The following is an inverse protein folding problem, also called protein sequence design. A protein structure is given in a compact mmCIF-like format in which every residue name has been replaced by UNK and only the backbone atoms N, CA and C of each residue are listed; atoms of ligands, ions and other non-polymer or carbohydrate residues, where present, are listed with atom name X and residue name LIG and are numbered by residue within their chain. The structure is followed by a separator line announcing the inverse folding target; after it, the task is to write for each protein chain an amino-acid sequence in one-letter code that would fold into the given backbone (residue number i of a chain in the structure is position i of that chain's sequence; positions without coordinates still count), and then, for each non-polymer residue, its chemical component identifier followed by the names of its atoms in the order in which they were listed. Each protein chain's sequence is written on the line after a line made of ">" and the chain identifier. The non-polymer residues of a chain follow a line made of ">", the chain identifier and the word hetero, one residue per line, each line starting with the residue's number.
data_IF_428569164681
#
_entry.id   IF_428569164681
#
_cell.length_a   1.000
_cell.length_b   1.000
_cell.length_c   1.000
_cell.angle_alpha   90.00
_cell.angle_beta   90.00
_cell.angle_gamma   90.00
#
_symmetry.space_group_name_H-M   'P 1'
#
loop_
_entity.id
_entity.type
_entity.pdbx_description
1 polymer ?
#
# COMPACT_ATOMS: atom_id res chain seq x y z
N UNK A 1 -4.37 10.98 3.82
CA UNK A 1 -2.76 11.27 3.43
C UNK A 1 -2.98 12.53 2.34
N UNK A 2 -1.94 13.10 2.29
CA UNK A 2 -2.25 14.73 1.39
C UNK A 2 -2.16 14.12 -0.14
N UNK A 3 -2.84 14.61 -0.73
CA UNK A 3 -3.05 14.65 -2.18
C UNK A 3 -2.14 15.25 -2.99
N UNK A 4 -1.90 16.73 -2.11
CA UNK A 4 -1.24 17.65 -2.92
C UNK A 4 0.24 16.87 -3.00
N UNK A 5 1.08 16.96 -1.37
CA UNK A 5 2.18 16.21 -1.36
C UNK A 5 2.55 14.97 -2.47
N UNK A 6 1.55 14.53 -2.78
CA UNK A 6 1.55 12.87 -3.59
C UNK A 6 1.53 13.62 -5.15
N UNK A 7 0.81 14.57 -5.51
CA UNK A 7 0.74 15.15 -6.81
C UNK A 7 1.63 15.54 -6.85
N UNK A 8 2.66 16.81 -6.47
CA UNK A 8 4.36 17.08 -6.64
C UNK A 8 4.82 15.98 -6.33
N UNK A 9 4.84 15.17 -5.63
CA UNK A 9 5.71 13.77 -5.48
C UNK A 9 5.72 13.07 -7.18
N UNK A 10 4.56 13.25 -7.66
CA UNK A 10 4.84 12.53 -9.31
C UNK A 10 5.29 13.61 -10.18
N UNK A 11 5.04 14.99 -10.13
CA UNK A 11 5.75 16.13 -10.97
C UNK A 11 6.66 16.01 -10.92
N UNK A 12 7.52 15.97 -9.99
CA UNK A 12 9.17 15.70 -9.54
C UNK A 12 9.68 14.45 -9.93
N UNK A 13 9.08 13.31 -9.80
CA UNK A 13 9.44 12.12 -10.36
C UNK A 13 8.86 11.97 -11.80
N UNK A 14 8.28 12.78 -12.69
CA UNK A 14 7.97 12.78 -13.52
C UNK A 14 8.85 12.81 -15.01
N UNK A 15 8.93 11.36 -15.88
CA UNK A 15 9.95 11.13 -16.50
C UNK A 15 10.77 9.96 -15.92
N UNK A 16 10.85 9.74 -14.40
CA UNK A 16 11.48 8.57 -14.07
C UNK A 16 10.57 7.18 -14.32
N UNK A 17 11.01 5.70 -13.63
CA UNK A 17 10.26 4.68 -14.22
C UNK A 17 8.98 4.92 -12.98
N UNK A 18 9.43 5.42 -11.53
CA UNK A 18 9.08 5.10 -9.96
C UNK A 18 7.54 5.08 -10.30
N UNK A 19 7.23 6.09 -10.57
CA UNK A 19 5.25 6.67 -10.84
C UNK A 19 4.41 5.60 -11.64
N UNK A 20 5.57 4.99 -12.57
CA UNK A 20 4.82 3.89 -13.57
C UNK A 20 4.74 2.59 -13.12
N UNK A 21 6.34 2.38 -11.96
CA UNK A 21 6.50 0.70 -11.64
C UNK A 21 5.44 0.70 -10.05
N UNK A 22 5.26 2.04 -9.35
CA UNK A 22 4.31 1.99 -7.94
C UNK A 22 2.85 1.99 -8.61
N UNK A 23 2.39 2.50 -9.50
CA UNK A 23 0.55 2.61 -10.21
C UNK A 23 0.96 0.64 -10.79
N UNK A 24 1.98 0.08 -11.22
CA UNK A 24 1.42 -1.24 -11.86
C UNK A 24 1.67 -2.17 -10.48
N UNK A 25 2.60 -1.62 -9.55
CA UNK A 25 2.67 -2.48 -8.19
C UNK A 25 0.87 -2.12 -7.33
N UNK A 26 0.68 -1.53 -6.99
CA UNK A 26 -0.68 -1.00 -6.88
C UNK A 26 -2.10 -1.48 -7.67
N UNK A 27 -1.56 -1.69 -9.15
CA UNK A 27 -2.36 -2.87 -9.30
C UNK A 27 -2.70 -4.05 -9.16
N UNK A 28 -1.56 -4.75 -8.61
CA UNK A 28 -1.48 -6.25 -8.40
C UNK A 28 -1.14 -6.11 -7.37
N UNK A 29 -1.31 -4.85 -6.34
CA UNK A 29 -2.09 -5.00 -4.43
C UNK A 29 -3.57 -5.23 -5.00
N UNK A 30 -4.17 -4.28 -5.53
CA UNK A 30 -5.64 -4.51 -5.96
C UNK A 30 -6.38 -5.16 -6.59
N UNK A 31 -5.93 -6.09 -7.75
CA UNK A 31 -6.12 -7.25 -7.96
C UNK A 31 -5.88 -8.93 -7.21
N UNK A 32 -4.82 -8.24 -6.09
CA UNK A 32 -4.87 -9.77 -5.27
C UNK A 32 -5.89 -9.39 -4.35
N UNK A 33 -6.23 -8.34 -3.46
CA UNK A 33 -7.42 -8.07 -2.28
C UNK A 33 -8.89 -7.77 -2.76
N UNK A 34 -8.95 -7.14 -3.68
CA UNK A 34 -10.67 -7.10 -4.14
C UNK A 34 -11.44 -7.87 -4.15
N UNK A 35 -11.38 -8.95 -5.46
CA UNK A 35 -11.81 -10.41 -5.51
C UNK A 35 -11.89 -11.19 -4.33
N UNK A 36 -11.27 -10.99 -3.41
CA UNK A 36 -11.83 -12.02 -2.22
C UNK A 36 -12.47 -11.27 -1.06
N UNK A 37 -12.47 -9.96 -1.08
CA UNK A 37 -13.19 -8.61 -0.32
C UNK A 37 -12.46 -8.62 0.90
N UNK A 38 -10.76 -8.25 0.76
CA UNK A 38 -10.22 -7.85 1.53
C UNK A 38 -8.92 -9.05 2.14
N UNK A 39 -8.76 -9.34 3.40
CA UNK A 39 -7.66 -10.28 3.59
C UNK A 39 -5.89 -9.56 3.35
N UNK A 40 -5.70 -8.07 3.47
CA UNK A 40 -4.44 -7.67 3.40
C UNK A 40 -3.94 -7.79 4.84
N UNK A 41 -2.77 -8.34 4.28
CA UNK A 41 -2.03 -8.72 5.86
C UNK A 41 -0.52 -7.62 5.39
N UNK A 42 -0.30 -6.89 6.13
CA UNK A 42 1.05 -5.82 6.13
C UNK A 42 2.09 -6.55 6.81
N UNK A 43 3.21 -6.79 7.13
CA UNK A 43 4.30 -7.15 7.69
C UNK A 43 5.47 -6.58 7.11
N UNK A 44 6.88 -6.21 8.22
CA UNK A 44 7.80 -5.44 8.10
C UNK A 44 8.98 -6.67 8.41
N UNK A 45 10.38 -5.93 9.13
CA UNK A 45 11.36 -6.86 9.52
C UNK A 45 10.71 -6.73 10.89
N UNK A 46 12.21 -7.47 11.76
CA UNK A 46 11.87 -6.77 13.37
C UNK A 46 12.03 -5.94 13.47
N UNK A 47 12.71 -4.73 12.94
CA UNK A 47 13.01 -3.91 13.57
C UNK A 47 12.40 -2.32 12.27
N UNK A 48 11.99 -2.98 11.49
CA UNK A 48 10.89 -1.87 10.57
C UNK A 48 9.50 -2.62 10.64
N UNK A 49 8.73 -1.74 11.18
CA UNK A 49 7.12 -1.82 11.43
C UNK A 49 6.46 -1.03 10.06
N UNK A 50 6.05 -1.67 9.04
CA UNK A 50 5.65 -0.81 8.16
C UNK A 50 4.09 0.28 8.58
N UNK A 51 4.18 0.97 9.82
CA UNK A 51 2.68 1.73 10.43
C UNK A 51 2.39 2.54 9.52
N UNK A 52 3.24 3.30 8.62
CA UNK A 52 3.17 4.58 7.98
C UNK A 52 2.32 3.91 6.84
N UNK A 53 2.57 2.98 6.16
CA UNK A 53 2.26 2.59 5.31
C UNK A 53 0.22 1.48 5.40
N UNK A 54 0.38 1.22 6.64
CA UNK A 54 -0.85 1.09 6.72
C UNK A 54 -1.92 1.92 7.14
N UNK A 55 -1.08 2.89 7.82
CA UNK A 55 -2.22 4.07 7.63
C UNK A 55 -2.66 4.75 6.52
N UNK A 56 -1.52 5.00 5.60
CA UNK A 56 -1.96 5.30 3.73
C UNK A 56 -2.93 4.58 3.41
N UNK A 57 -2.88 3.12 3.50
CA UNK A 57 -3.44 2.15 2.95
C UNK A 57 -4.81 2.09 3.41
N UNK A 58 -5.11 2.62 4.85
CA UNK A 58 -6.56 3.02 5.53
C UNK A 58 -6.97 4.61 4.93
N UNK A 59 -6.42 5.31 4.87
CA UNK A 59 -6.56 6.55 4.24
C UNK A 59 -7.35 6.69 3.04
N UNK A 60 -6.42 6.03 2.27
CA UNK A 60 -6.80 5.51 0.47
C UNK A 60 -8.08 4.41 0.45
N UNK A 61 -8.62 3.61 1.33
CA UNK A 61 -9.23 2.68 1.53
C UNK A 61 -10.58 3.31 1.77
N UNK A 62 -10.87 4.58 2.42
CA UNK A 62 -11.89 5.68 2.74
C UNK A 62 -11.67 5.95 1.38
N UNK A 63 -10.62 7.10 0.96
CA UNK A 63 -10.94 7.63 -0.03
C UNK A 63 -11.53 7.17 -1.39
N UNK A 64 -11.08 5.85 -1.80
CA UNK A 64 -11.31 5.18 -2.73
C UNK A 64 -12.51 4.40 -2.76
N UNK A 65 -13.00 3.99 -1.55
CA UNK A 65 -14.11 3.71 -1.24
C UNK A 65 -13.73 1.85 -1.75
N UNK A 66 -12.91 1.60 -1.41
CA UNK A 66 -12.11 0.72 -1.44
C UNK A 66 -11.98 -0.07 -0.09
N UNK A 67 -12.70 -0.64 0.78
CA UNK A 67 -12.43 -1.10 2.44
C UNK A 67 -11.60 -2.58 2.15
N UNK A 68 -11.39 -3.33 0.86
CA UNK A 68 -10.80 -4.34 1.02
C UNK A 68 -9.37 -3.73 0.98
N UNK A 69 -8.40 -2.45 0.64
CA UNK A 69 -7.01 -2.21 1.02
C UNK A 69 -6.85 -1.88 2.55
N UNK A 70 -7.88 -1.92 3.68
CA UNK A 70 -7.35 -1.68 4.71
C UNK A 70 -6.88 -2.96 5.01
N UNK A 71 -5.49 -3.10 5.57
CA UNK A 71 -4.71 -3.76 6.00
C UNK A 71 -4.49 -4.31 7.62
N UNK A 72 -4.20 -5.39 7.77
CA UNK A 72 -3.90 -5.59 9.01
C UNK A 72 -2.88 -6.15 9.12
N UNK A 73 -1.81 -4.96 10.51
CA UNK A 73 -0.61 -4.95 10.47
C UNK A 73 -0.18 -6.00 10.84
N UNK A 74 0.51 -6.97 10.72
CA UNK A 74 1.00 -7.77 11.80
C UNK A 74 2.81 -7.39 11.92
N UNK A 75 2.72 -7.25 13.66
CA UNK A 75 3.98 -6.81 14.21
C UNK A 75 4.57 -8.10 15.17
N UNK A 76 5.94 -8.00 15.08
CA UNK A 76 7.18 -9.03 15.50
C UNK A 76 6.97 -8.70 16.65
N UNK A 77 6.44 -8.06 17.57
CA UNK A 77 6.48 -8.03 19.02
C UNK A 77 4.90 -6.79 19.37
N UNK A 78 4.05 -7.59 20.05
CA UNK A 78 2.77 -7.36 20.43
C UNK A 78 3.06 -6.62 21.57
N UNK A 79 2.97 -5.19 22.54
CA UNK A 79 2.76 -4.80 23.89
C UNK A 79 1.79 -5.51 24.07
N UNK A 80 1.99 -6.00 25.63
CA UNK A 80 1.37 -6.52 26.57
C UNK A 80 -0.10 -5.33 26.94
N UNK A 81 -1.19 -5.83 26.47
CA UNK A 81 -2.30 -4.66 26.60
C UNK A 81 -2.82 -3.87 25.70
N UNK A 82 -2.24 -4.09 24.44
CA UNK A 82 -2.47 -3.60 23.20
C UNK A 82 -3.91 -4.00 22.75
N UNK A 83 -4.57 -3.00 22.36
CA UNK A 83 -6.19 -3.08 21.82
C UNK A 83 -5.89 -4.08 20.99
N UNK A 84 -6.82 -5.33 21.15
CA UNK A 84 -7.18 -6.45 20.09
C UNK A 84 -6.89 -6.03 18.45
N UNK A 85 -7.35 -5.09 17.88
CA UNK A 85 -7.26 -4.80 16.42
C UNK A 85 -5.11 -4.11 16.62
N UNK A 86 -4.50 -3.80 17.21
CA UNK A 86 -2.99 -3.69 17.47
C UNK A 86 -2.28 -4.74 17.48
N UNK A 87 -2.58 -5.80 18.41
CA UNK A 87 -2.41 -7.33 19.03
C UNK A 87 -2.07 -8.28 17.76
N UNK A 88 -2.14 -7.75 16.61
CA UNK A 88 -1.62 -8.89 15.63
C UNK A 88 -0.10 -9.32 15.58
N UNK A 89 0.01 -10.74 15.77
CA UNK A 89 1.48 -11.27 15.72
C UNK A 89 1.54 -11.81 14.95
N UNK A 90 2.79 -12.52 14.16
CA UNK A 90 3.56 -13.23 13.31
C UNK A 90 2.98 -14.63 13.12
N UNK A 91 1.75 -15.21 14.21
CA UNK A 91 1.25 -16.36 14.03
C UNK A 91 -0.37 -16.22 13.01
N UNK A 92 -0.37 -14.93 12.46
CA UNK A 92 -1.60 -14.59 11.99
C UNK A 92 -0.95 -14.79 10.19
N UNK A 93 0.33 -15.18 9.89
CA UNK A 93 0.88 -15.39 8.62
C UNK A 93 1.32 -16.61 8.68
N UNK A 94 1.00 -17.19 9.47
CA UNK A 94 1.18 -18.82 9.75
C UNK A 94 -0.02 -19.15 9.39
N UNK A 95 -0.96 -18.83 9.81
CA UNK A 95 -2.62 -19.14 9.13
C UNK A 95 -2.99 -18.68 7.83
N UNK A 96 -1.85 -17.80 7.21
CA UNK A 96 -2.50 -16.95 5.92
C UNK A 96 -2.71 -18.15 4.58
N UNK A 97 -3.15 -18.08 4.02
CA UNK A 97 -3.76 -19.12 3.20
C UNK A 97 -4.78 -18.59 1.71
N UNK A 98 -5.02 -19.15 1.18
CA UNK A 98 -5.91 -19.16 -0.40
C UNK A 98 -6.96 -17.78 -0.53
N UNK A 99 -6.94 -16.61 -1.08
CA UNK A 99 -7.21 -15.61 -0.94
C UNK A 99 -6.94 -14.42 -0.09
N UNK A 100 -5.64 -14.87 0.80
CA UNK A 100 -5.18 -14.12 1.50
C UNK A 100 -3.78 -12.97 0.42
N UNK A 101 -3.64 -11.52 0.83
CA UNK A 101 -2.76 -11.49 0.65
C UNK A 101 -1.88 -10.86 1.69
N UNK A 102 -0.42 -11.08 1.32
CA UNK A 102 0.67 -11.04 2.56
C UNK A 102 1.43 -9.93 1.55
N UNK A 103 1.62 -8.49 2.09
CA UNK A 103 2.09 -7.57 1.96
C UNK A 103 3.71 -7.52 2.86
N UNK A 104 5.16 -7.92 2.15
CA UNK A 104 5.83 -7.64 2.85
C UNK A 104 6.48 -6.56 2.87
N UNK A 105 6.93 -5.45 3.64
CA UNK A 105 7.93 -4.31 3.50
C UNK A 105 9.33 -4.37 4.04
N UNK A 106 9.88 -4.53 3.36
CA UNK A 106 11.61 -4.95 3.68
C UNK A 106 12.81 -3.78 3.02
N UNK A 107 13.34 -3.01 3.86
CA UNK A 107 14.15 -1.88 3.63
C UNK A 107 15.23 -2.26 3.71
N UNK A 108 15.72 -3.52 4.06
CA UNK A 108 16.96 -4.64 4.64
C UNK A 108 16.02 -6.01 4.54
N UNK A 109 17.17 -6.90 4.13
CA UNK A 109 16.81 -8.41 4.46
C UNK A 109 16.61 -9.11 5.32
N UNK A 110 15.18 -9.56 5.10
CA UNK A 110 14.29 -10.17 6.21
C UNK A 110 14.94 -11.18 7.24
N UNK A 111 14.71 -11.59 8.34
CA UNK A 111 15.82 -12.44 8.68
C UNK A 111 14.43 -14.12 8.45
N UNK A 112 15.24 -14.60 9.00
CA UNK A 112 15.03 -16.04 8.36
C UNK A 112 13.79 -16.74 8.88
N UNK A 113 13.26 -16.57 9.98
CA UNK A 113 12.52 -16.95 10.52
C UNK A 113 10.75 -16.32 9.88
N UNK A 114 11.15 -15.00 9.72
CA UNK A 114 9.80 -14.59 8.61
C UNK A 114 10.01 -15.06 7.44
N UNK A 115 10.74 -14.95 6.71
CA UNK A 115 11.38 -15.58 5.14
C UNK A 115 10.33 -17.33 5.38
N UNK A 116 10.51 -17.82 6.06
CA UNK A 116 10.05 -19.30 6.29
C UNK A 116 8.36 -19.21 6.85
N UNK A 117 8.28 -17.96 7.35
CA UNK A 117 7.05 -17.88 7.48
C UNK A 117 6.13 -17.53 6.37
N UNK A 118 6.09 -16.81 5.65
CA UNK A 118 6.25 -15.87 4.27
C UNK A 118 6.13 -16.89 3.33
N UNK A 119 6.88 -18.09 3.11
CA UNK A 119 7.01 -19.41 2.81
C UNK A 119 5.99 -20.19 2.67
N UNK A 120 5.63 -20.73 3.77
CA UNK A 120 4.40 -21.16 4.40
C UNK A 120 3.20 -21.04 4.07
N UNK A 121 2.78 -19.61 4.31
CA UNK A 121 1.43 -18.80 3.69
C UNK A 121 1.73 -19.23 1.91
N UNK A 122 2.54 -18.85 1.43
CA UNK A 122 2.57 -19.03 -0.39
C UNK A 122 2.39 -20.47 -0.30
N UNK A 123 2.98 -21.16 0.46
CA UNK A 123 2.99 -22.82 -0.03
C UNK A 123 0.91 -23.08 0.45
N UNK A 124 0.41 -22.46 1.49
CA UNK A 124 -1.00 -22.48 1.36
C UNK A 124 -1.73 -21.80 0.85
N UNK A 125 -1.18 -21.20 -0.22
CA UNK A 125 -1.76 -20.34 -1.01
C UNK A 125 -2.32 -18.86 -1.31
N UNK A 126 -1.52 -18.03 0.12
CA UNK A 126 -1.62 -16.77 -0.06
C UNK A 126 -0.68 -16.08 -1.28
N UNK A 127 -1.30 -15.07 -1.58
CA UNK A 127 -0.36 -13.77 -2.31
C UNK A 127 0.47 -13.19 -1.92
N UNK A 128 1.84 -13.28 -2.35
CA UNK A 128 2.87 -12.58 -1.64
C UNK A 128 3.18 -11.29 -2.37
N UNK A 129 3.04 -10.27 -2.17
CA UNK A 129 3.40 -8.80 -2.34
C UNK A 129 5.17 -8.47 -1.71
N UNK A 130 5.55 -7.80 -1.90
CA UNK A 130 6.80 -7.42 -1.86
C UNK A 130 7.33 -5.52 -2.06
N UNK A 131 7.88 -5.05 -0.96
CA UNK A 131 8.15 -3.62 -1.04
C UNK A 131 9.74 -3.72 -0.55
N UNK A 132 10.91 -4.06 -1.15
CA UNK A 132 11.95 -4.47 -0.59
C UNK A 132 13.13 -3.75 -1.37
N UNK A 133 14.40 -4.19 -0.98
CA UNK A 133 15.57 -3.46 -1.18
C UNK A 133 16.31 -4.48 -2.77
N UNK A 134 15.55 -5.51 -2.84
CA UNK A 134 15.87 -6.26 -4.11
C UNK A 134 16.53 -7.23 -3.53
N UNK A 135 16.31 -7.74 -2.10
CA UNK A 135 17.23 -9.14 -1.78
C UNK A 135 16.79 -10.61 -2.63
N UNK A 136 17.34 -11.19 -2.84
CA UNK A 136 16.96 -12.37 -4.50
C UNK A 136 16.10 -13.50 -3.45
N UNK A 137 16.23 -13.46 -2.44
CA UNK A 137 15.23 -14.78 -1.83
C UNK A 137 13.67 -14.01 -1.12
N UNK A 138 13.82 -12.82 -1.25
CA UNK A 138 12.27 -12.21 -1.44
C UNK A 138 11.79 -12.13 -2.45
N UNK A 139 12.41 -11.98 -3.38
CA UNK A 139 12.02 -12.06 -4.72
C UNK A 139 11.59 -13.39 -5.23
N UNK A 140 12.57 -14.66 -4.67
CA UNK A 140 11.80 -15.95 -5.14
C UNK A 140 10.88 -16.08 -4.46
N UNK A 141 9.89 -15.76 -3.48
CA UNK A 141 9.10 -15.48 -2.93
C UNK A 141 7.63 -14.72 -3.09
N UNK A 142 8.04 -13.48 -3.58
CA UNK A 142 7.22 -12.74 -4.26
C UNK A 142 6.30 -13.48 -5.47
N UNK A 143 5.46 -12.79 -5.62
CA UNK A 143 4.69 -12.52 -6.76
C UNK A 143 4.72 -11.33 -7.85
N UNK A 144 4.79 -10.76 -7.17
CA UNK A 144 4.70 -9.37 -7.71
C UNK A 144 5.66 -8.14 -6.60
N UNK A 145 6.97 -7.63 -7.05
CA UNK A 145 7.83 -7.40 -6.66
C UNK A 145 8.21 -5.69 -7.26
N UNK A 146 8.72 -4.94 -5.78
CA UNK A 146 8.77 -3.30 -6.28
C UNK A 146 9.88 -3.14 -5.61
N UNK A 147 11.37 -3.33 -5.77
CA UNK A 147 12.52 -3.55 -5.40
C UNK A 147 13.10 -1.76 -5.45
N UNK A 148 13.73 -1.27 -4.66
CA UNK A 148 14.15 0.01 -4.30
C UNK A 148 15.50 -0.09 -3.38
N UNK A 149 16.55 0.05 -4.69
CA UNK A 149 18.27 -0.53 -3.73
C UNK A 149 18.69 0.81 -3.50
N UNK A 150 19.81 0.47 -2.35
CA UNK A 150 20.63 2.06 -2.30
C UNK A 150 20.75 2.54 -3.48
N UNK A 151 21.33 2.15 -4.57
CA UNK A 151 22.00 3.11 -5.48
C UNK A 151 20.36 3.78 -6.19
N UNK A 152 19.18 3.96 -6.27
CA UNK A 152 17.86 4.35 -6.45
C UNK A 152 18.21 6.05 -6.45
N UNK A 153 17.82 6.78 -7.49
CA UNK A 153 17.43 8.26 -6.51
C UNK A 153 16.03 8.53 -5.39
N UNK A 154 15.90 7.29 -5.43
CA UNK A 154 14.67 7.21 -4.18
C UNK A 154 15.01 6.58 -3.43
N UNK A 155 13.75 7.07 -2.00
CA UNK A 155 13.69 6.29 -0.94
C UNK A 155 12.36 5.37 -0.82
N UNK A 156 12.21 4.03 -0.26
CA UNK A 156 11.08 3.15 -0.11
C UNK A 156 10.00 4.03 0.70
N UNK A 157 10.21 4.77 1.55
CA UNK A 157 9.13 5.69 1.99
C UNK A 157 8.28 6.51 0.84
N UNK A 158 8.97 6.88 -0.17
CA UNK A 158 8.51 7.37 -0.69
C UNK A 158 8.05 6.76 -1.98
N UNK A 159 8.39 5.44 -2.46
CA UNK A 159 7.58 4.40 -2.72
C UNK A 159 6.29 4.18 -2.46
N UNK A 160 6.49 3.99 -0.78
CA UNK A 160 5.03 3.58 -0.13
C UNK A 160 4.44 4.67 -0.19
N UNK A 161 4.42 5.77 -0.37
CA UNK A 161 3.72 6.71 -0.51
C UNK A 161 3.01 6.92 -1.88
N UNK A 162 3.88 6.42 -3.06
CA UNK A 162 3.78 6.43 -4.48
C UNK A 162 2.69 5.51 -4.79
N UNK A 163 2.96 4.53 -4.12
CA UNK A 163 1.91 2.78 -4.19
C UNK A 163 0.62 3.06 -3.54
N UNK A 164 0.76 3.67 -1.99
CA UNK A 164 -0.52 3.78 -1.72
C UNK A 164 -1.64 4.86 -2.37
N UNK A 165 -1.32 5.82 -2.55
CA UNK A 165 -1.91 6.43 -3.77
C UNK A 165 -2.36 6.00 -5.07
N UNK A 166 -1.59 5.24 -5.31
CA UNK A 166 -1.64 4.55 -6.83
C UNK A 166 -2.87 3.27 -6.36
N UNK A 167 -3.12 3.25 -4.64
CA UNK A 167 -3.98 1.68 -4.66
C UNK A 167 -5.47 2.01 -4.69
N UNK A 168 -5.94 3.46 -4.65
CA UNK A 168 -6.82 4.05 -4.83
C UNK A 168 -7.39 4.49 -6.26
N UNK A 169 -6.35 4.43 -7.20
CA UNK A 169 -6.18 4.88 -8.57
C UNK A 169 -7.22 3.71 -9.20
N UNK A 170 -8.51 3.90 -9.35
CA UNK A 170 -9.12 3.38 -10.25
C UNK A 170 -9.21 3.31 -11.41
N UNK A 171 -8.42 1.97 -12.26
CA UNK A 171 -8.66 1.77 -13.55
C UNK A 171 -9.92 2.23 -14.35
N UNK A 172 -9.92 3.54 -14.77
CA UNK A 172 -10.58 4.39 -15.65
C UNK A 172 -9.82 3.71 -17.20
N UNK A 173 -11.25 3.06 -17.94
CA UNK A 173 -10.80 3.00 -19.25
C UNK A 173 -9.91 3.93 -19.55
N UNK A 174 -8.57 4.00 -20.16
CA UNK A 174 -7.88 5.10 -20.76
C UNK A 174 -8.87 5.97 -21.91
N UNK A 175 -9.00 7.26 -20.61
CA UNK A 175 -10.39 8.43 -21.62
C UNK A 175 -9.45 8.66 -23.21
N UNK A 176 -10.21 7.93 -23.79
CA UNK A 176 -10.69 8.40 -25.69
C UNK A 176 -11.33 9.72 -25.09
N UNK A 177 -10.62 10.89 -25.42
CA UNK A 177 -11.49 11.93 -25.03
C UNK A 177 -11.26 13.11 -24.15
N UNK A 178 -10.46 13.97 -24.38
CA UNK A 178 -10.48 15.10 -23.44
C UNK A 178 -12.04 15.51 -23.08
N UNK A 179 -12.24 15.87 -21.67
CA UNK A 179 -13.34 16.22 -20.96
C UNK A 179 -12.78 16.56 -19.56
N UNK A 180 -11.70 17.66 -19.38
CA UNK A 180 -12.12 18.78 -18.43
C UNK A 180 -11.64 18.25 -17.02
N UNK A 181 -10.43 18.20 -16.34
CA UNK A 181 -10.37 17.98 -14.59
C UNK A 181 -11.05 19.51 -14.74
N UNK A 182 -10.98 20.78 -14.78
CA UNK A 182 -11.39 21.89 -14.22
C UNK A 182 -12.48 21.98 -14.37
N UNK A 183 -13.71 21.22 -14.42
CA UNK A 183 -14.82 21.37 -13.84
C UNK A 183 -15.13 21.20 -12.70
N UNK A 184 -14.16 19.72 -11.86
CA UNK A 184 -14.50 19.69 -10.60
C UNK A 184 -13.06 20.35 -9.35
N UNK A 185 -12.61 21.11 -10.17
CA UNK A 185 -11.30 22.26 -9.19
C UNK A 185 -12.80 23.45 -8.88
N UNK A 186 -13.38 23.82 -9.69
CA UNK A 186 -14.18 25.00 -9.64
C UNK A 186 -15.37 24.32 -9.07
N UNK A 187 -16.33 23.25 -8.82
CA UNK A 187 -16.81 23.04 -7.58
C UNK A 187 -16.39 22.27 -6.54
N UNK A 188 -15.19 22.00 -6.26
CA UNK A 188 -14.39 22.30 -4.78
C UNK A 188 -14.01 24.16 -4.59
N UNK A 189 -13.77 24.99 -5.30
CA UNK A 189 -13.92 26.23 -4.90
C UNK A 189 -14.72 26.75 -4.28
N UNK A 190 -16.23 26.57 -5.16
CA UNK A 190 -17.39 27.24 -4.77
C UNK A 190 -18.00 26.47 -3.33
N UNK A 191 -17.16 25.58 -3.32
CA UNK A 191 -17.63 25.31 -1.62
C UNK A 191 -16.93 25.86 -0.69
N UNK A 192 -15.59 26.39 -0.76
CA UNK A 192 -15.19 27.05 -0.15
C UNK A 192 -15.11 28.56 0.33
N UNK A 193 -15.66 28.84 -0.74
CA UNK A 193 -16.44 30.28 -0.61
C UNK A 193 -17.66 30.72 -0.25
N UNK A 194 -18.50 29.54 0.24
CA UNK A 194 -19.71 29.66 0.32
C UNK A 194 -19.66 30.13 1.62
N UNK A 195 -20.54 31.63 1.96
CA UNK A 195 -20.68 31.71 3.39
C UNK A 195 -21.19 31.12 4.58
N UNK A 196 -21.24 31.31 5.65
CA UNK A 196 -21.49 30.10 6.74
C UNK A 196 -23.03 30.59 6.50
N UNK A 197 -24.18 29.80 7.09
CA UNK A 197 -25.01 29.52 7.08
C UNK A 197 -25.79 30.18 8.23
N UNK A 198 -27.40 31.40 8.26
CA UNK A 198 -27.62 32.37 9.32
C UNK A 198 -27.85 31.29 10.43
N UNK A 199 -27.15 31.50 11.64
CA UNK A 199 -27.89 30.41 12.37
C UNK A 199 -29.53 31.48 12.94
N UNK A 200 -30.35 30.60 13.26
CA UNK A 200 -31.46 30.67 13.78
C UNK A 200 -31.32 30.64 15.25
#
# INVERSE_FOLDING_TARGET
>A
MDAVRVALLREVLTGTEWPAAARRFAGALRSSVVPHGGGLLLVGTAVYEPWHLAAHLVDESTWSGLPELTPTLVRHRVEPGAPAHLAVGLCRIEAAGRGETLLLVAPERPGAGLLERVHDARRAGATVLSLDDGDPEVRGLAHETLAVTGSDDVDLDTVQHLVSAAAGENSAPAPRGRRRFRDRLSRLADQLMAPPPARW
#
